data_IF_404815488170
#
_entry.id   IF_404815488170
#
_cell.length_a   1.000
_cell.length_b   1.000
_cell.length_c   1.000
_cell.angle_alpha   90.00
_cell.angle_beta   90.00
_cell.angle_gamma   90.00
#
_symmetry.space_group_name_H-M   'P 1'
#
loop_
_entity.id
_entity.type
_entity.pdbx_description
1 polymer ?
#
# COMPACT_ATOMS: atom_id res chain seq x y z
N UNK A 1 17.40 -15.09 -10.21
CA UNK A 1 16.08 -15.14 -10.85
C UNK A 1 15.03 -13.95 -10.61
N UNK A 2 14.58 -13.95 -11.88
CA UNK A 2 13.42 -12.53 -11.55
C UNK A 2 12.05 -13.04 -10.97
N UNK A 3 11.84 -14.44 -10.33
CA UNK A 3 11.13 -14.94 -9.97
C UNK A 3 10.90 -14.17 -8.62
N UNK A 4 12.06 -14.69 -7.72
CA UNK A 4 12.68 -14.14 -6.55
C UNK A 4 12.58 -13.31 -6.34
N UNK A 5 13.44 -12.29 -7.52
CA UNK A 5 13.21 -10.73 -7.36
C UNK A 5 12.33 -10.20 -6.82
N UNK A 6 11.46 -10.14 -7.72
CA UNK A 6 9.69 -9.93 -7.62
C UNK A 6 8.88 -10.31 -6.59
N UNK A 7 8.92 -11.97 -5.86
CA UNK A 7 8.68 -12.15 -4.87
C UNK A 7 9.19 -11.32 -3.53
N UNK A 8 10.53 -11.19 -3.67
CA UNK A 8 10.98 -10.58 -2.14
C UNK A 8 10.49 -9.04 -2.07
N UNK A 9 10.68 -8.51 -3.44
CA UNK A 9 9.91 -7.06 -3.41
C UNK A 9 8.72 -6.69 -3.05
N UNK A 10 7.56 -7.97 -4.01
CA UNK A 10 6.24 -7.68 -3.30
C UNK A 10 5.77 -8.49 -2.03
N UNK A 11 6.38 -9.24 -1.40
CA UNK A 11 6.88 -9.48 0.13
C UNK A 11 6.54 -7.95 0.94
N UNK A 12 8.09 -7.54 0.75
CA UNK A 12 8.52 -6.42 1.32
C UNK A 12 7.39 -5.14 1.43
N UNK A 13 6.78 -5.17 -0.06
CA UNK A 13 5.47 -4.04 0.00
C UNK A 13 4.59 -4.16 0.64
N UNK A 14 3.95 -5.48 0.66
CA UNK A 14 2.63 -6.17 1.05
C UNK A 14 3.45 -6.18 2.62
N UNK A 15 4.48 -6.02 3.27
CA UNK A 15 4.81 -6.42 4.83
C UNK A 15 4.27 -4.34 4.96
N UNK A 16 5.07 -3.75 4.36
CA UNK A 16 4.90 -2.10 4.78
C UNK A 16 3.53 -1.92 4.85
N UNK A 17 2.74 -2.31 3.66
CA UNK A 17 1.47 -2.05 4.01
C UNK A 17 0.72 -2.56 4.99
N UNK A 18 0.94 -3.90 5.43
CA UNK A 18 0.35 -4.50 6.55
C UNK A 18 0.49 -3.88 7.99
N UNK A 19 1.76 -3.16 7.60
CA UNK A 19 2.13 -2.56 9.08
C UNK A 19 1.25 -1.10 9.25
N UNK A 20 0.76 -0.27 8.14
CA UNK A 20 0.17 0.68 8.35
C UNK A 20 -1.31 0.46 8.45
N UNK A 21 -1.50 -0.87 7.83
CA UNK A 21 -2.73 -1.09 8.33
C UNK A 21 -3.28 -1.41 9.71
N UNK A 22 -2.03 -1.94 10.59
CA UNK A 22 -2.18 -2.59 11.53
C UNK A 22 -2.59 -0.87 12.94
N UNK A 23 -1.85 -0.50 12.06
CA UNK A 23 -1.14 0.84 12.69
C UNK A 23 -2.77 1.72 12.91
N UNK A 24 -3.73 1.49 11.77
CA UNK A 24 -4.96 2.40 11.53
C UNK A 24 -6.22 1.58 12.08
N UNK A 25 -5.93 0.20 12.39
CA UNK A 25 -7.05 -0.48 12.73
C UNK A 25 -7.90 -0.88 11.96
N UNK A 26 -7.18 -1.22 10.50
CA UNK A 26 -8.19 -2.02 9.55
C UNK A 26 -7.32 -3.16 9.01
N UNK A 27 -6.07 -3.84 9.76
CA UNK A 27 -5.49 -4.78 9.19
C UNK A 27 -6.76 -6.05 9.04
N UNK A 28 -8.10 -6.09 9.80
CA UNK A 28 -8.84 -7.34 9.67
C UNK A 28 -9.85 -6.79 8.48
N UNK A 29 -10.16 -5.54 7.91
CA UNK A 29 -10.51 -5.45 6.57
C UNK A 29 -9.80 -5.90 5.36
N UNK A 30 -8.46 -6.26 5.62
CA UNK A 30 -7.54 -6.89 4.24
C UNK A 30 -7.04 -8.00 4.64
N UNK A 31 -8.16 -8.64 4.58
CA UNK A 31 -7.52 -10.46 5.25
C UNK A 31 -6.85 -11.35 4.18
N UNK A 32 -7.14 -10.88 2.45
CA UNK A 32 -6.50 -11.51 2.09
C UNK A 32 -5.16 -11.21 1.59
N UNK A 33 -5.05 -9.81 2.16
CA UNK A 33 -3.41 -8.74 1.44
C UNK A 33 -2.18 -9.93 1.27
N UNK A 34 -1.42 -9.99 0.31
CA UNK A 34 -0.62 -11.13 0.06
C UNK A 34 0.41 -11.11 -1.22
N UNK A 35 1.60 -10.84 -1.18
CA UNK A 35 2.55 -10.93 -2.07
C UNK A 35 2.44 -12.30 -3.01
N UNK A 36 2.53 -11.54 -4.26
CA UNK A 36 2.51 -12.72 -5.28
C UNK A 36 3.06 -11.92 -6.75
N UNK A 37 3.78 -13.14 -7.43
CA UNK A 37 4.64 -12.18 -8.97
C UNK A 37 3.52 -13.74 -9.96
N UNK A 38 3.85 -12.33 -11.17
CA UNK A 38 2.80 -12.99 -12.34
C UNK A 38 3.95 -13.67 -12.93
N UNK A 39 3.58 -14.58 -14.29
CA UNK A 39 4.16 -15.29 -14.95
C UNK A 39 5.08 -14.40 -16.03
N UNK A 40 5.69 -13.41 -15.80
CA UNK A 40 6.60 -12.41 -16.35
C UNK A 40 7.90 -12.27 -15.20
N UNK A 41 7.71 -12.45 -13.73
CA UNK A 41 8.51 -12.42 -13.24
C UNK A 41 8.32 -10.74 -11.97
N UNK A 42 7.42 -10.28 -12.52
CA UNK A 42 6.98 -9.06 -11.83
C UNK A 42 6.31 -9.60 -10.44
N UNK A 43 6.69 -8.72 -9.31
CA UNK A 43 6.50 -8.52 -8.38
C UNK A 43 4.89 -8.02 -8.07
N UNK A 44 3.41 -8.48 -7.33
CA UNK A 44 2.61 -8.15 -6.74
C UNK A 44 2.08 -8.08 -5.86
N UNK A 45 1.46 -6.93 -5.52
CA UNK A 45 1.02 -7.11 -4.06
C UNK A 45 -1.10 -7.11 -4.43
N UNK A 46 -1.41 -8.27 -3.79
CA UNK A 46 -2.54 -8.68 -4.02
C UNK A 46 -3.57 -7.87 -2.40
N UNK A 47 -4.24 -7.47 -3.16
CA UNK A 47 -5.24 -6.22 -1.97
C UNK A 47 -6.72 -7.39 -1.58
N UNK A 48 -7.18 -8.39 -2.05
CA UNK A 48 -8.31 -9.00 -2.24
C UNK A 48 -9.20 -8.32 -2.14
N UNK A 49 -10.51 -8.67 -1.77
CA UNK A 49 -12.05 -8.02 -1.63
C UNK A 49 -12.21 -7.57 0.02
N UNK A 50 -12.26 -6.26 -0.11
CA UNK A 50 -13.03 -5.39 0.94
C UNK A 50 -14.00 -5.54 0.85
N UNK A 51 -14.89 -5.02 2.11
CA UNK A 51 -15.96 -4.67 2.19
C UNK A 51 -16.05 -3.10 1.58
N UNK A 52 -16.92 -2.38 0.77
CA UNK A 52 -16.92 -0.89 0.48
C UNK A 52 -16.83 0.35 1.74
N UNK A 53 -17.39 -0.44 2.89
CA UNK A 53 -16.86 0.70 4.51
C UNK A 53 -15.04 0.51 4.43
N UNK A 54 -14.47 -0.84 3.81
CA UNK A 54 -13.04 -0.64 3.85
C UNK A 54 -12.73 0.74 2.74
N UNK A 55 -13.53 0.42 1.62
CA UNK A 55 -12.82 0.96 0.59
C UNK A 55 -12.76 2.26 0.44
N UNK A 56 -14.32 2.91 1.62
CA UNK A 56 -14.07 4.11 1.80
C UNK A 56 -13.34 4.52 2.65
N UNK A 57 -12.96 4.31 3.35
CA UNK A 57 -12.00 4.75 4.37
C UNK A 57 -10.59 4.61 3.81
N UNK A 58 -10.24 3.82 2.97
CA UNK A 58 -9.19 3.28 1.82
C UNK A 58 -8.89 4.84 1.32
N UNK A 59 -9.58 5.24 1.03
CA UNK A 59 -10.18 6.04 -0.53
C UNK A 59 -9.86 7.26 0.71
N UNK A 60 -10.53 7.69 1.33
CA UNK A 60 -9.91 9.25 2.78
C UNK A 60 -8.58 9.22 2.80
N UNK A 61 -8.10 8.02 3.23
CA UNK A 61 -6.80 7.74 3.68
C UNK A 61 -5.31 8.17 2.58
N UNK A 62 -6.31 8.23 1.33
CA UNK A 62 -5.42 8.27 0.15
C UNK A 62 -5.27 9.68 0.04
N UNK A 63 -7.09 10.22 0.41
CA UNK A 63 -6.94 11.80 -0.20
C UNK A 63 -6.27 12.75 0.67
N UNK A 64 -6.07 11.95 1.56
CA UNK A 64 -5.66 12.97 3.10
C UNK A 64 -4.24 13.00 3.25
N UNK A 65 -3.68 11.92 2.74
CA UNK A 65 -2.17 11.57 2.50
C UNK A 65 -1.59 12.47 1.12
N UNK A 66 -2.23 11.90 -0.14
CA UNK A 66 -1.70 13.31 -1.02
C UNK A 66 -1.97 14.75 -0.87
N UNK A 67 -2.91 15.23 0.06
CA UNK A 67 -2.82 16.56 0.48
C UNK A 67 -2.24 17.02 1.53
N UNK A 68 -1.40 15.83 2.20
CA UNK A 68 -0.45 15.99 3.28
C UNK A 68 0.66 16.30 2.58
N UNK A 69 1.56 15.55 1.14
CA UNK A 69 2.40 15.53 0.16
C UNK A 69 2.40 16.60 -0.52
N UNK A 70 1.25 17.15 -0.83
CA UNK A 70 1.24 18.65 -1.50
C UNK A 70 1.80 19.53 -0.83
N UNK A 71 1.09 19.48 0.38
CA UNK A 71 1.69 20.58 1.43
C UNK A 71 3.34 20.66 1.70
N UNK A 72 3.63 19.39 2.27
CA UNK A 72 4.83 19.16 2.32
C UNK A 72 6.23 19.21 1.26
N UNK A 73 5.50 19.01 -0.49
CA UNK A 73 6.53 19.58 -1.03
C UNK A 73 6.30 20.88 -1.70
N UNK A 74 4.82 21.62 -0.91
CA UNK A 74 5.38 22.82 -1.42
C UNK A 74 5.91 24.22 -0.22
N UNK A 75 6.25 23.29 1.28
CA UNK A 75 6.72 23.81 2.02
C UNK A 75 8.34 23.64 1.84
N UNK A 76 8.60 22.20 1.31
CA UNK A 76 9.89 22.27 1.08
C UNK A 76 10.22 23.17 -0.48
N UNK A 77 9.79 23.32 -1.41
CA UNK A 77 9.99 24.27 -2.54
C UNK A 77 9.97 25.51 -1.90
N UNK A 78 9.60 26.19 -1.18
CA UNK A 78 9.45 27.51 -0.31
C UNK A 78 10.68 27.19 0.61
N UNK A 79 11.35 26.69 0.93
CA UNK A 79 12.32 26.36 1.71
C UNK A 79 13.63 26.46 1.18
N UNK A 80 13.33 25.93 -0.39
CA UNK A 80 14.53 25.98 -1.30
C UNK A 80 14.23 27.63 -1.67
#
# INVERSE_FOLDING_TARGET
MPYVRGWNRARRSAGTLADQLVLLGLDSDFPALMADVNVLGDGLVQLGAVRPDAAEMLAKLIAAGLQAELHGTTAETSAV
#
